data_IF_401658721673
#
_entry.id   IF_401658721673
#
_cell.length_a   1.000
_cell.length_b   1.000
_cell.length_c   1.000
_cell.angle_alpha   90.00
_cell.angle_beta   90.00
_cell.angle_gamma   90.00
#
_symmetry.space_group_name_H-M   'P 1'
#
loop_
_entity.id
_entity.type
_entity.pdbx_description
1 polymer ?
#
# COMPACT_ATOMS: atom_id res chain seq x y z
N UNK A 1 -7.69 -47.76 -5.80
CA UNK A 1 -7.21 -46.43 -4.71
C UNK A 1 -6.51 -45.49 -5.43
N UNK A 2 -7.41 -44.92 -5.92
CA UNK A 2 -6.79 -43.36 -6.54
C UNK A 2 -6.44 -42.54 -5.02
N UNK A 3 -5.45 -41.74 -5.22
CA UNK A 3 -4.93 -41.14 -3.95
C UNK A 3 -5.08 -39.90 -4.44
N UNK A 4 -5.98 -39.09 -4.65
CA UNK A 4 -5.95 -37.99 -4.98
C UNK A 4 -5.16 -36.96 -4.24
N UNK A 5 -3.68 -36.21 -4.69
CA UNK A 5 -2.74 -35.62 -4.49
C UNK A 5 -3.35 -33.81 -4.05
N UNK A 6 -4.04 -33.66 -3.56
CA UNK A 6 -4.66 -32.08 -3.59
C UNK A 6 -3.00 -31.21 -3.35
N UNK A 7 -2.82 -30.81 -4.57
CA UNK A 7 -2.04 -29.76 -4.36
C UNK A 7 -2.76 -28.42 -3.75
N UNK A 8 -3.09 -28.29 -2.39
CA UNK A 8 -3.60 -26.96 -1.99
C UNK A 8 -2.82 -26.11 -2.41
N UNK A 9 -2.75 -24.92 -3.33
CA UNK A 9 -2.26 -23.84 -3.87
C UNK A 9 -2.87 -22.95 -2.72
N UNK A 10 -2.29 -23.01 -1.23
CA UNK A 10 -2.19 -22.00 -0.30
C UNK A 10 -1.97 -20.68 -0.60
N UNK A 11 -3.02 -20.10 -1.49
CA UNK A 11 -3.49 -18.62 -1.73
C UNK A 11 -3.36 -17.61 -0.53
N UNK A 12 -2.25 -17.52 -0.16
CA UNK A 12 -2.14 -16.37 0.81
C UNK A 12 -2.53 -14.97 1.03
N UNK A 13 -3.98 -14.86 0.98
CA UNK A 13 -4.68 -13.73 0.66
C UNK A 13 -4.83 -13.09 1.59
N UNK A 14 -3.83 -11.80 1.45
CA UNK A 14 -3.60 -10.69 2.88
C UNK A 14 -4.99 -10.20 2.61
N UNK A 15 -5.34 -9.71 4.56
CA UNK A 15 -6.80 -9.21 4.34
C UNK A 15 -6.84 -7.72 3.45
N UNK A 16 -7.74 -7.49 3.62
CA UNK A 16 -8.73 -6.56 2.92
C UNK A 16 -7.59 -5.23 3.31
N UNK A 17 -7.61 -4.05 2.56
CA UNK A 17 -7.40 -3.05 3.37
C UNK A 17 -8.43 -1.95 4.70
N UNK A 18 -7.87 -2.14 5.40
CA UNK A 18 -8.55 -1.57 6.89
C UNK A 18 -8.61 0.17 7.01
N UNK A 19 -9.33 0.86 7.06
CA UNK A 19 -9.28 2.29 7.74
C UNK A 19 -8.38 2.68 8.69
N UNK A 20 -7.24 3.77 8.88
CA UNK A 20 -6.71 4.14 9.60
C UNK A 20 -7.06 5.36 10.30
N UNK A 21 -7.49 5.38 11.35
CA UNK A 21 -7.86 6.43 12.18
C UNK A 21 -6.70 7.39 12.30
N UNK A 22 -5.80 7.32 12.65
CA UNK A 22 -4.68 7.99 12.61
C UNK A 22 -4.48 8.83 11.47
N UNK A 23 -4.60 8.12 9.79
CA UNK A 23 -4.66 8.79 9.06
C UNK A 23 -6.19 9.80 8.68
N UNK A 24 -7.30 9.47 9.13
CA UNK A 24 -8.25 9.84 8.75
C UNK A 24 -8.12 11.66 10.13
N UNK A 25 -7.96 11.11 11.29
CA UNK A 25 -7.73 12.17 11.86
C UNK A 25 -7.11 13.59 11.20
N UNK A 26 -5.68 13.12 10.55
CA UNK A 26 -5.03 13.92 9.79
C UNK A 26 -6.04 14.57 8.80
N UNK A 27 -6.54 13.92 7.45
CA UNK A 27 -7.43 14.16 6.51
C UNK A 27 -8.23 14.81 6.76
N UNK A 28 -9.51 14.72 8.12
CA UNK A 28 -10.33 15.84 8.36
C UNK A 28 -9.56 17.01 8.74
N UNK A 29 -9.07 17.55 8.74
CA UNK A 29 -8.10 18.79 8.56
C UNK A 29 -7.98 19.65 7.31
N UNK A 30 -8.69 19.31 6.58
CA UNK A 30 -8.51 19.50 4.53
C UNK A 30 -10.11 19.34 4.27
N UNK A 31 -11.20 19.23 5.56
CA UNK A 31 -12.77 19.26 5.23
C UNK A 31 -12.23 20.51 3.56
N UNK A 32 -13.69 19.94 3.36
CA UNK A 32 -14.02 20.72 1.93
C UNK A 32 -12.93 20.72 0.47
N UNK A 33 -11.86 19.76 0.91
CA UNK A 33 -11.25 19.89 -0.54
C UNK A 33 -11.99 18.28 -1.06
N UNK A 34 -11.81 18.60 -2.20
CA UNK A 34 -12.18 17.55 -3.56
C UNK A 34 -11.36 16.79 -4.31
N UNK A 35 -10.71 15.38 -3.32
CA UNK A 35 -9.71 15.26 -4.46
C UNK A 35 -10.12 13.51 -4.88
N UNK A 36 -9.61 12.79 -5.76
CA UNK A 36 -9.28 11.62 -6.03
C UNK A 36 -7.72 10.85 -6.36
N UNK A 37 -7.44 9.69 -6.21
CA UNK A 37 -6.27 8.94 -6.90
C UNK A 37 -6.64 8.45 -8.30
N UNK A 38 -6.60 9.05 -9.19
CA UNK A 38 -7.22 8.94 -10.36
C UNK A 38 -6.33 7.53 -10.96
N UNK A 39 -5.15 7.85 -10.65
CA UNK A 39 -4.15 6.26 -11.22
C UNK A 39 -3.31 6.11 -10.53
N UNK A 40 -3.11 5.09 -10.05
CA UNK A 40 -1.62 4.56 -9.28
C UNK A 40 -0.81 3.14 -10.36
N UNK A 41 0.32 3.78 -10.57
CA UNK A 41 1.57 2.60 -11.47
C UNK A 41 2.55 2.36 -10.63
N UNK A 42 3.31 1.07 -11.18
CA UNK A 42 4.27 1.01 -10.85
C UNK A 42 5.45 1.07 -11.13
N UNK A 43 7.05 1.33 -10.48
CA UNK A 43 8.03 1.21 -10.95
C UNK A 43 8.14 -0.10 -12.07
N UNK A 44 8.99 0.15 -13.09
CA UNK A 44 9.20 -0.35 -14.30
C UNK A 44 9.57 -1.64 -14.02
N UNK A 45 10.30 -2.25 -12.57
CA UNK A 45 9.85 -3.79 -12.22
C UNK A 45 9.88 -3.80 -10.30
N UNK A 46 9.54 -4.49 -9.84
CA UNK A 46 9.61 -4.70 -8.65
C UNK A 46 9.50 -6.79 -8.99
N UNK A 47 10.57 -6.81 -7.77
CA UNK A 47 9.92 -8.22 -7.23
C UNK A 47 9.18 -8.83 -6.05
N UNK A 48 8.01 -9.04 -6.32
CA UNK A 48 7.48 -9.66 -5.44
C UNK A 48 7.65 -10.67 -5.21
N UNK A 49 8.49 -11.74 -5.71
CA UNK A 49 8.42 -13.15 -5.09
C UNK A 49 9.07 -13.45 -3.53
N UNK A 50 8.57 -13.93 -2.50
CA UNK A 50 8.79 -14.09 -1.69
C UNK A 50 8.99 -15.98 -0.77
N UNK A 51 10.76 -15.96 -0.89
CA UNK A 51 11.23 -16.87 -0.31
C UNK A 51 10.81 -18.70 -1.24
N UNK A 52 10.72 -18.51 -3.05
CA UNK A 52 10.10 -19.13 -3.52
C UNK A 52 8.77 -19.90 -3.37
N UNK A 53 7.63 -19.22 -2.39
CA UNK A 53 6.54 -19.41 -2.19
C UNK A 53 5.75 -18.47 -3.05
N UNK A 54 6.38 -17.91 -4.29
CA UNK A 54 5.90 -17.09 -5.10
C UNK A 54 5.39 -15.38 -4.75
N UNK A 55 4.73 -14.86 -5.60
CA UNK A 55 4.56 -13.67 -5.55
C UNK A 55 3.50 -13.49 -4.05
N UNK A 56 4.15 -11.82 -3.57
CA UNK A 56 3.00 -11.82 -2.80
C UNK A 56 2.04 -10.28 -3.58
N UNK A 57 0.82 -11.15 -3.27
CA UNK A 57 -0.26 -10.26 -3.75
C UNK A 57 -1.39 -9.40 -2.65
N UNK A 58 -1.85 -8.56 -2.76
CA UNK A 58 -2.55 -7.73 -2.30
C UNK A 58 -4.03 -8.80 -2.10
N UNK A 59 -5.11 -8.33 -1.07
CA UNK A 59 -6.32 -8.75 -1.89
C UNK A 59 -7.37 -8.89 -2.39
N UNK A 60 -7.61 -9.99 -2.75
CA UNK A 60 -8.95 -9.87 -3.97
C UNK A 60 -7.86 -9.58 -5.41
N UNK A 61 -6.55 -10.50 -5.34
CA UNK A 61 -5.89 -10.53 -6.53
C UNK A 61 -5.28 -9.43 -7.35
N UNK A 62 -5.91 -8.28 -6.10
CA UNK A 62 -4.97 -6.80 -6.97
C UNK A 62 -3.69 -6.74 -6.61
N UNK A 63 -2.65 -6.06 -7.54
CA UNK A 63 -1.34 -5.76 -7.68
C UNK A 63 -1.22 -4.55 -6.65
N UNK A 64 -0.27 -4.30 -6.61
CA UNK A 64 0.28 -3.23 -5.04
C UNK A 64 0.04 -2.01 -5.80
N UNK A 65 -0.11 -1.53 -6.29
CA UNK A 65 -0.37 -0.58 -7.00
C UNK A 65 -2.02 -0.15 -6.73
N UNK A 66 -2.35 -1.07 -7.50
CA UNK A 66 -3.93 -0.93 -7.19
C UNK A 66 -4.76 -1.20 -5.74
N UNK A 67 -4.11 -1.88 -4.60
CA UNK A 67 -4.03 -1.88 -3.56
C UNK A 67 -4.27 -0.74 -2.74
N UNK A 68 -2.54 -0.10 -3.02
CA UNK A 68 -2.39 1.50 -2.96
C UNK A 68 -2.80 2.61 -3.02
N UNK A 69 -3.53 2.23 -4.36
CA UNK A 69 -4.71 3.52 -5.30
C UNK A 69 -6.35 3.29 -4.58
N UNK A 70 -6.54 2.38 -4.32
CA UNK A 70 -7.79 1.87 -3.27
C UNK A 70 -7.56 2.32 -2.04
N UNK A 71 -6.18 1.69 -1.33
CA UNK A 71 -6.27 2.32 0.07
C UNK A 71 -6.43 4.27 0.20
N UNK A 72 -6.18 4.82 -0.28
CA UNK A 72 -5.81 6.28 -0.80
C UNK A 72 -7.06 6.60 -1.02
N UNK A 73 -8.52 6.28 -1.76
CA UNK A 73 -9.41 6.53 -1.87
C UNK A 73 -10.20 6.33 -0.70
N UNK A 74 -10.10 5.35 -0.11
CA UNK A 74 -10.73 5.00 0.94
C UNK A 74 -10.48 5.49 2.17
N UNK A 75 -9.51 5.88 2.11
CA UNK A 75 -9.13 7.28 3.67
C UNK A 75 -10.13 8.34 2.83
N UNK A 76 -9.80 8.78 1.77
CA UNK A 76 -10.45 9.67 1.24
C UNK A 76 -12.11 9.91 1.35
N UNK A 77 -12.29 8.88 1.11
CA UNK A 77 -13.49 8.60 1.45
C UNK A 77 -14.13 8.94 2.93
N UNK A 78 -13.75 7.87 3.58
CA UNK A 78 -14.00 7.92 4.62
C UNK A 78 -13.95 10.00 5.70
N UNK A 79 -12.95 10.50 5.22
CA UNK A 79 -12.45 11.69 5.80
C UNK A 79 -13.29 12.26 5.02
N UNK A 80 -14.36 12.02 3.79
CA UNK A 80 -15.44 12.90 3.37
C UNK A 80 -14.68 13.71 2.43
N UNK A 81 -13.27 13.92 1.78
CA UNK A 81 -12.98 14.68 0.54
C UNK A 81 -12.85 13.84 -0.23
N UNK A 82 -13.07 12.93 -0.30
CA UNK A 82 -13.02 12.12 -1.99
C UNK A 82 -13.94 12.59 -2.53
N UNK A 83 -13.75 12.88 -4.13
CA UNK A 83 -14.75 13.41 -4.75
C UNK A 83 -14.18 13.18 -6.47
N UNK A 84 -15.19 12.53 -7.81
CA UNK A 84 -14.68 12.83 -8.80
C UNK A 84 -14.31 13.87 -10.01
N UNK A 85 -15.36 14.78 -9.26
CA UNK A 85 -14.79 16.16 -9.35
C UNK A 85 -14.35 17.08 -8.48
N UNK A 86 -13.19 17.34 -8.77
CA UNK A 86 -12.30 17.76 -8.17
C UNK A 86 -10.49 17.70 -8.91
N UNK A 87 -9.60 18.05 -7.48
CA UNK A 87 -8.40 17.70 -7.91
C UNK A 87 -8.01 16.46 -8.63
N UNK A 88 -7.34 15.87 -9.28
CA UNK A 88 -6.58 14.68 -9.22
C UNK A 88 -5.56 14.24 -9.50
N UNK A 89 -5.43 13.15 -8.37
CA UNK A 89 -3.41 12.51 -7.36
C UNK A 89 -3.40 11.55 -8.88
N UNK A 90 -2.38 11.86 -9.54
CA UNK A 90 -1.51 10.37 -10.16
C UNK A 90 -0.26 9.99 -10.01
N UNK A 91 -0.36 8.60 -9.42
CA UNK A 91 0.21 8.27 -8.36
C UNK A 91 1.23 7.56 -9.00
N UNK A 92 2.71 7.17 -8.74
CA UNK A 92 3.13 6.56 -9.34
C UNK A 92 4.21 5.65 -8.21
N UNK A 93 4.31 4.61 -7.89
CA UNK A 93 4.93 3.67 -6.54
C UNK A 93 6.46 3.63 -7.40
N UNK A 94 7.23 4.50 -6.98
CA UNK A 94 8.91 4.45 -7.29
C UNK A 94 9.82 3.51 -6.81
N UNK A 95 8.99 3.13 -5.60
CA UNK A 95 9.92 1.72 -5.05
C UNK A 95 8.42 0.89 -4.47
N UNK A 96 8.96 -0.31 -4.66
CA UNK A 96 7.88 -1.95 -4.18
C UNK A 96 8.99 -2.58 -3.40
N UNK A 97 9.34 -2.68 -2.43
CA UNK A 97 10.82 -3.73 -1.60
C UNK A 97 9.71 -4.36 -0.65
N UNK A 98 10.36 -5.16 -0.54
CA UNK A 98 10.23 -6.41 0.77
C UNK A 98 11.76 -7.36 1.67
N UNK A 99 11.65 -7.43 2.55
CA UNK A 99 12.37 -8.20 2.77
C UNK A 99 11.50 -8.92 4.09
N UNK A 100 11.64 -10.39 3.51
CA UNK A 100 11.21 -11.60 4.35
C UNK A 100 12.16 -11.91 5.43
N UNK A 101 13.73 -11.83 5.81
CA UNK A 101 14.72 -12.00 6.70
C UNK A 101 15.70 -11.09 6.81
N UNK A 102 14.84 -10.11 7.43
CA UNK A 102 15.80 -8.88 8.10
C UNK A 102 16.28 -9.48 9.52
N UNK A 103 17.19 -10.17 9.50
CA UNK A 103 18.21 -11.00 10.58
C UNK A 103 17.33 -12.24 10.63
N UNK A 104 16.97 -13.00 11.78
CA UNK A 104 16.34 -13.70 12.08
C UNK A 104 14.61 -14.21 12.22
N UNK A 105 13.92 -12.79 12.38
CA UNK A 105 12.19 -13.24 12.75
C UNK A 105 11.75 -11.79 12.04
N UNK A 106 12.63 -10.42 11.44
CA UNK A 106 11.93 -9.77 11.32
C UNK A 106 11.77 -9.29 9.38
N UNK A 107 11.01 -8.29 8.99
CA UNK A 107 10.45 -8.21 7.67
C UNK A 107 10.63 -6.89 7.50
N UNK A 108 10.56 -6.06 6.05
CA UNK A 108 10.87 -4.79 6.40
C UNK A 108 9.79 -4.56 4.64
N UNK A 109 9.14 -3.73 4.68
CA UNK A 109 8.32 -2.80 3.41
C UNK A 109 8.66 -1.59 3.41
N UNK A 110 9.71 -1.22 1.75
CA UNK A 110 9.82 0.08 1.94
C UNK A 110 9.13 0.44 0.66
N UNK A 111 8.66 1.12 0.65
CA UNK A 111 7.35 1.78 -0.31
C UNK A 111 7.70 3.45 -0.71
N UNK A 112 8.33 3.64 -1.99
CA UNK A 112 8.31 4.96 -2.32
C UNK A 112 6.96 5.40 -3.18
N UNK A 113 6.62 6.35 -3.31
CA UNK A 113 5.39 7.17 -4.15
C UNK A 113 5.94 8.55 -4.53
N UNK A 114 5.72 8.59 -5.91
CA UNK A 114 5.21 9.88 -6.16
C UNK A 114 4.00 10.41 -6.66
N UNK A 115 3.43 11.57 -6.06
CA UNK A 115 1.86 11.78 -5.91
C UNK A 115 2.81 13.11 -7.08
N UNK A 116 1.31 13.16 -8.43
CA UNK A 116 1.21 14.35 -9.56
C UNK A 116 -0.20 14.56 -9.12
N UNK A 117 -0.25 16.04 -9.21
CA UNK A 117 -1.63 16.92 -8.68
C UNK A 117 -1.92 17.26 -10.61
N UNK A 118 -3.04 17.62 -10.94
CA UNK A 118 -3.76 18.21 -12.32
C UNK A 118 -4.08 19.74 -11.87
N UNK A 119 -3.48 20.00 -10.32
CA UNK A 119 -3.24 21.42 -10.25
C UNK A 119 -1.43 21.41 -10.91
N UNK A 120 -0.87 21.24 -11.77
CA UNK A 120 0.44 21.24 -11.93
C UNK A 120 1.76 20.70 -10.50
N UNK A 121 1.44 20.81 -9.52
CA UNK A 121 2.34 20.36 -8.14
C UNK A 121 2.90 18.73 -8.19
N UNK A 122 3.53 18.67 -7.34
CA UNK A 122 4.10 17.04 -6.95
C UNK A 122 4.36 17.39 -5.82
N UNK A 123 4.74 15.88 -5.28
CA UNK A 123 5.17 15.50 -3.93
C UNK A 123 5.78 14.16 -4.02
N UNK A 124 6.66 13.88 -2.88
CA UNK A 124 7.65 12.60 -3.22
C UNK A 124 7.44 12.30 -2.02
N UNK A 125 6.98 10.80 -1.57
CA UNK A 125 7.06 10.45 -0.14
C UNK A 125 7.88 8.68 0.04
N UNK A 126 8.68 8.44 0.98
CA UNK A 126 8.93 7.04 1.08
C UNK A 126 8.80 6.94 2.01
N UNK A 127 8.30 5.55 2.55
CA UNK A 127 8.01 4.82 4.13
C UNK A 127 9.08 3.50 4.37
N UNK A 128 9.36 3.11 5.37
CA UNK A 128 10.08 1.90 5.63
C UNK A 128 9.32 1.06 7.27
N UNK A 129 8.25 0.39 6.61
CA UNK A 129 7.80 -0.32 7.58
C UNK A 129 8.68 -1.89 8.28
N UNK A 130 8.57 -1.45 9.29
CA UNK A 130 9.33 -2.87 9.80
C UNK A 130 7.95 -3.78 10.56
N UNK A 131 7.92 -4.95 10.50
CA UNK A 131 7.23 -6.01 11.10
C UNK A 131 7.73 -7.45 11.66
N UNK A 132 7.02 -8.32 11.89
CA UNK A 132 7.56 -9.34 13.06
C UNK A 132 7.26 -10.53 11.83
N UNK A 133 8.51 -10.62 11.71
CA UNK A 133 8.68 -12.27 9.97
C UNK A 133 8.22 -13.39 10.92
N UNK A 134 8.41 -14.39 9.67
CA UNK A 134 8.63 -15.91 10.63
C UNK A 134 9.47 -16.75 10.60
N UNK A 135 10.33 -17.56 10.65
CA UNK A 135 11.32 -18.42 10.89
C UNK A 135 11.46 -18.95 9.53
N UNK A 136 10.16 -20.00 8.90
CA UNK A 136 9.94 -20.70 8.41
C UNK A 136 9.33 -20.14 7.22
N UNK A 137 9.62 -20.38 6.05
CA UNK A 137 9.30 -19.40 4.51
C UNK A 137 8.06 -19.40 4.49
N UNK A 138 6.96 -20.20 4.98
CA UNK A 138 4.90 -19.92 4.54
C UNK A 138 5.00 -18.92 5.83
N UNK A 139 5.33 -19.31 6.88
CA UNK A 139 5.21 -18.20 7.91
C UNK A 139 5.66 -16.61 7.77
N UNK A 140 7.03 -16.22 7.38
CA UNK A 140 7.60 -15.26 6.65
C UNK A 140 6.74 -14.68 5.50
N UNK A 141 6.44 -15.58 4.50
CA UNK A 141 5.66 -14.97 3.35
C UNK A 141 4.07 -14.47 4.00
N UNK A 142 3.67 -14.99 4.54
CA UNK A 142 2.46 -15.13 5.38
C UNK A 142 2.41 -13.28 6.03
N UNK A 143 3.48 -13.30 6.81
CA UNK A 143 3.45 -12.05 7.85
C UNK A 143 3.81 -10.71 6.92
N UNK A 144 4.54 -10.90 5.91
CA UNK A 144 4.72 -10.36 5.05
C UNK A 144 3.62 -9.72 4.24
N UNK A 145 2.82 -10.43 3.72
CA UNK A 145 1.43 -9.92 2.75
C UNK A 145 0.79 -9.62 3.75
N UNK A 146 0.67 -9.65 5.09
CA UNK A 146 -0.34 -9.12 6.26
C UNK A 146 0.02 -7.71 6.83
N UNK A 147 1.34 -7.90 6.55
CA UNK A 147 2.08 -6.27 6.81
C UNK A 147 1.79 -5.16 5.76
N UNK A 148 1.54 -5.61 4.20
CA UNK A 148 1.43 -5.03 3.85
C UNK A 148 0.32 -3.77 3.89
N UNK A 149 -0.84 -4.42 4.27
CA UNK A 149 -1.90 -3.27 5.11
C UNK A 149 -1.36 -1.81 5.46
N UNK A 150 -0.62 -2.34 6.68
CA UNK A 150 0.13 -1.31 7.67
C UNK A 150 1.10 -1.14 6.76
N UNK A 151 1.84 -1.34 6.38
CA UNK A 151 2.63 -0.71 5.59
C UNK A 151 2.12 0.42 4.53
N UNK A 152 1.20 0.40 4.18
CA UNK A 152 0.79 1.17 3.11
C UNK A 152 -0.13 2.76 3.72
N UNK A 153 -0.88 1.94 5.22
CA UNK A 153 -1.20 3.22 6.12
C UNK A 153 -0.26 4.09 6.70
N UNK A 154 1.22 3.36 6.90
CA UNK A 154 2.49 4.48 7.24
C UNK A 154 2.50 5.19 5.77
N UNK A 155 2.70 5.00 4.76
CA UNK A 155 2.77 5.34 3.55
C UNK A 155 2.06 6.73 3.30
N UNK A 156 0.84 6.24 3.45
CA UNK A 156 -0.74 7.25 3.58
C UNK A 156 -0.35 8.22 4.75
N UNK A 157 0.08 7.63 5.82
CA UNK A 157 0.17 8.86 7.19
C UNK A 157 1.22 9.99 6.49
N UNK A 158 2.63 9.36 6.12
CA UNK A 158 3.50 10.37 6.07
C UNK A 158 3.57 11.05 4.75
N UNK A 159 2.58 10.75 3.65
CA UNK A 159 2.00 11.86 2.91
C UNK A 159 0.68 12.82 3.64
N UNK A 160 0.04 12.37 4.02
CA UNK A 160 -0.84 13.00 4.54
C UNK A 160 -0.77 14.39 5.08
N UNK A 161 0.52 13.84 5.84
CA UNK A 161 0.67 14.43 7.27
C UNK A 161 2.08 15.43 6.75
N UNK A 162 2.18 15.29 5.38
CA UNK A 162 3.42 16.04 5.03
C UNK A 162 2.78 17.78 4.47
N UNK A 163 3.34 18.78 5.45
CA UNK A 163 2.81 20.32 4.94
C UNK A 163 2.66 20.49 3.13
N UNK A 164 3.11 19.40 2.31
CA UNK A 164 3.60 19.44 0.81
C UNK A 164 1.75 19.17 0.26
N UNK A 165 1.45 18.43 0.99
CA UNK A 165 0.16 17.61 0.60
C UNK A 165 -0.74 18.62 0.31
N UNK A 166 -1.10 18.94 1.37
CA UNK A 166 -2.07 20.63 1.75
C UNK A 166 -2.33 21.36 0.13
N UNK A 167 -0.81 21.64 -0.97
CA UNK A 167 -1.00 21.94 -1.76
C UNK A 167 -0.60 21.57 -3.06
N UNK A 168 -1.06 20.25 -3.18
CA UNK A 168 -1.43 19.16 -4.08
C UNK A 168 -3.09 19.23 -3.88
N UNK A 169 -3.64 19.02 -3.05
CA UNK A 169 -4.97 19.05 -3.08
C UNK A 169 -5.55 20.36 -3.13
N UNK A 170 -5.33 22.00 -3.28
CA UNK A 170 -5.86 23.04 -3.31
C UNK A 170 -6.01 23.66 -4.70
#
# INVERSE_FOLDING_TARGET
MAVLLATGCSTMTPARYSISVDNNVVLKQYAGATVEVATMTAADSYNANCRLMGPIEAADGMSIPEFVQKAFNDEFKFAGIHSGSGIKLDGSLTKISFSSTSGLVNGTWDLGLTLKSSNGRSMMAESSYGFRSGFDAITACNQTAQALGPAVQDLIKKVVSDPQFATLIR
#
